data_IF_813721619817
#
_entry.id   IF_813721619817
#
_cell.length_a   1.000
_cell.length_b   1.000
_cell.length_c   1.000
_cell.angle_alpha   90.00
_cell.angle_beta   90.00
_cell.angle_gamma   90.00
#
_symmetry.space_group_name_H-M   'P 1'
#
loop_
_entity.id
_entity.type
_entity.pdbx_description
1 polymer ?
#
# COMPACT_ATOMS: atom_id res chain seq x y z
N UNK A 1 -45.01 60.04 1.30
CA UNK A 1 -44.59 59.66 0.68
C UNK A 1 -43.82 58.30 0.87
N UNK A 2 -44.27 57.08 0.68
CA UNK A 2 -44.08 55.83 0.40
C UNK A 2 -43.08 54.99 0.07
N UNK A 3 -41.87 55.00 1.15
CA UNK A 3 -40.47 54.45 0.42
C UNK A 3 -41.17 52.58 -0.32
N UNK A 4 -41.06 52.22 -1.18
CA UNK A 4 -40.85 50.86 -1.67
C UNK A 4 -39.85 50.13 -1.26
N UNK A 5 -39.83 49.15 -0.12
CA UNK A 5 -38.50 48.19 0.05
C UNK A 5 -38.26 47.26 -1.16
N UNK A 6 -37.38 47.52 -2.14
CA UNK A 6 -36.92 46.33 -2.50
C UNK A 6 -36.26 45.49 -1.70
N UNK A 7 -37.21 44.58 -1.29
CA UNK A 7 -36.79 43.10 -1.01
C UNK A 7 -35.94 42.33 -2.19
N UNK A 8 -34.92 41.91 -1.69
CA UNK A 8 -34.10 41.25 -2.67
C UNK A 8 -34.83 39.40 -2.35
N UNK A 9 -35.26 39.57 -3.34
CA UNK A 9 -35.68 37.83 -3.26
C UNK A 9 -34.61 37.05 -4.25
N UNK A 10 -33.37 36.91 -4.52
CA UNK A 10 -32.22 36.14 -4.70
C UNK A 10 -31.31 35.32 -4.22
N UNK A 11 -32.01 34.65 -3.27
CA UNK A 11 -31.32 33.41 -2.68
C UNK A 11 -31.72 31.91 -2.46
N UNK A 12 -32.86 31.76 -3.71
CA UNK A 12 -33.84 30.03 -3.25
C UNK A 12 -32.81 29.53 -4.40
N UNK A 13 -32.58 30.22 -5.55
CA UNK A 13 -32.31 29.08 -6.72
C UNK A 13 -30.61 28.71 -6.66
N UNK A 14 -30.12 29.46 -6.21
CA UNK A 14 -28.42 28.73 -5.85
C UNK A 14 -28.18 27.92 -4.24
N UNK A 15 -29.23 28.19 -3.74
CA UNK A 15 -28.92 27.27 -2.48
C UNK A 15 -29.79 25.68 -2.70
N UNK A 16 -30.77 25.58 -3.80
CA UNK A 16 -31.21 24.57 -4.27
C UNK A 16 -30.48 23.52 -5.24
N UNK A 17 -29.52 24.69 -6.00
CA UNK A 17 -28.41 23.97 -6.96
C UNK A 17 -27.16 23.21 -6.68
N UNK A 18 -26.97 24.01 -5.18
CA UNK A 18 -25.88 23.77 -4.47
C UNK A 18 -26.29 22.47 -3.25
N UNK A 19 -27.27 22.24 -3.03
CA UNK A 19 -28.16 21.20 -2.46
C UNK A 19 -28.31 19.84 -3.28
N UNK A 20 -29.04 19.86 -4.56
CA UNK A 20 -29.11 19.00 -5.51
C UNK A 20 -27.32 18.54 -5.82
N UNK A 21 -26.83 19.37 -5.95
CA UNK A 21 -24.99 19.31 -6.11
C UNK A 21 -24.42 17.94 -4.88
N UNK A 22 -24.91 18.17 -3.98
CA UNK A 22 -24.76 17.73 -2.50
C UNK A 22 -24.94 16.06 -2.60
N UNK A 23 -26.20 16.30 -2.90
CA UNK A 23 -27.26 14.91 -3.21
C UNK A 23 -26.50 13.71 -4.03
N UNK A 24 -26.27 14.87 -5.40
CA UNK A 24 -25.53 13.88 -6.21
C UNK A 24 -24.02 13.30 -5.83
N UNK A 25 -23.27 14.10 -4.85
CA UNK A 25 -22.24 13.88 -4.32
C UNK A 25 -22.39 12.51 -4.03
N UNK A 26 -23.56 12.89 -2.60
CA UNK A 26 -23.53 11.66 -1.58
C UNK A 26 -23.47 9.98 -2.08
N UNK A 27 -24.91 10.11 -3.53
CA UNK A 27 -24.99 9.12 -3.82
C UNK A 27 -23.79 8.15 -4.69
N UNK A 28 -23.25 9.10 -5.04
CA UNK A 28 -21.89 8.40 -5.51
C UNK A 28 -21.18 7.94 -4.95
N UNK A 29 -21.08 8.43 -3.85
CA UNK A 29 -20.15 7.84 -3.00
C UNK A 29 -20.76 6.86 -1.91
N UNK A 30 -22.28 6.84 -1.93
CA UNK A 30 -22.99 5.31 -1.77
C UNK A 30 -23.27 4.46 -2.55
N UNK A 31 -22.77 4.42 -4.12
CA UNK A 31 -22.81 3.67 -4.62
C UNK A 31 -21.42 3.18 -4.75
N UNK A 32 -20.65 3.76 -4.65
CA UNK A 32 -19.15 3.07 -4.72
C UNK A 32 -18.33 2.90 -3.44
N UNK A 33 -19.56 2.60 -2.84
CA UNK A 33 -19.01 1.82 -1.21
C UNK A 33 -20.29 0.65 -1.07
N UNK A 34 -21.30 0.29 -2.22
CA UNK A 34 -22.18 -0.62 -2.04
C UNK A 34 -21.37 -1.44 -3.17
N UNK A 35 -20.64 -1.07 -3.91
CA UNK A 35 -19.62 -1.78 -4.43
C UNK A 35 -18.54 -2.44 -4.59
N UNK A 36 -18.28 -1.68 -3.34
CA UNK A 36 -16.72 -1.99 -2.60
C UNK A 36 -15.72 -1.72 -3.43
N UNK A 37 -15.80 -0.39 -4.52
CA UNK A 37 -15.02 0.35 -5.37
C UNK A 37 -14.28 1.63 -4.44
N UNK A 38 -13.11 1.43 -4.20
CA UNK A 38 -12.17 2.46 -3.85
C UNK A 38 -12.25 3.03 -4.69
N UNK A 39 -12.88 3.83 -5.11
CA UNK A 39 -12.86 5.31 -5.81
C UNK A 39 -12.00 6.55 -5.75
N UNK A 40 -11.37 7.80 -6.22
CA UNK A 40 -10.60 8.56 -5.43
C UNK A 40 -11.67 9.34 -4.65
N UNK A 41 -12.52 10.02 -5.10
CA UNK A 41 -13.57 10.19 -4.55
C UNK A 41 -14.04 10.18 -3.08
N UNK A 42 -14.16 8.37 -3.05
CA UNK A 42 -14.39 7.92 -1.44
C UNK A 42 -13.25 7.55 -0.73
N UNK A 43 -12.00 8.01 -1.43
CA UNK A 43 -10.43 8.10 -0.16
C UNK A 43 -10.25 9.40 0.00
N UNK A 44 -11.09 10.37 -0.33
CA UNK A 44 -10.46 11.49 -0.14
C UNK A 44 -11.23 12.07 1.26
N UNK A 45 -12.65 11.50 1.19
CA UNK A 45 -13.10 11.28 2.60
C UNK A 45 -12.83 10.30 3.75
N UNK A 46 -12.11 9.07 3.10
CA UNK A 46 -11.99 8.20 3.99
C UNK A 46 -10.36 7.83 4.40
N UNK A 47 -9.90 9.20 4.48
CA UNK A 47 -8.53 9.31 4.68
C UNK A 47 -7.75 7.60 5.24
N UNK A 48 -8.13 7.40 6.33
CA UNK A 48 -7.95 6.10 6.60
C UNK A 48 -7.83 4.81 5.94
N UNK A 49 -8.61 4.96 5.49
CA UNK A 49 -8.71 3.38 4.22
C UNK A 49 -7.83 3.99 2.93
N UNK A 50 -7.46 5.22 2.52
CA UNK A 50 -6.55 5.56 1.61
C UNK A 50 -5.19 5.18 2.00
N UNK A 51 -4.74 5.42 3.36
CA UNK A 51 -3.15 4.91 4.04
C UNK A 51 -3.34 3.66 4.01
N UNK A 52 -4.17 2.73 4.22
CA UNK A 52 -4.31 1.33 4.76
C UNK A 52 -4.10 0.76 3.09
N UNK A 53 -4.67 1.01 2.01
CA UNK A 53 -4.50 0.89 0.39
C UNK A 53 -3.49 1.14 0.01
N UNK A 54 -2.65 2.10 0.18
CA UNK A 54 -1.10 2.69 -0.46
C UNK A 54 -0.46 1.86 0.55
N UNK A 55 -0.38 0.94 1.97
CA UNK A 55 -0.03 0.10 2.56
C UNK A 55 0.16 -1.53 2.09
N UNK A 56 -1.22 -1.84 1.50
CA UNK A 56 -1.09 -2.90 0.55
C UNK A 56 -0.84 -3.24 -0.41
N UNK A 57 -0.47 -2.07 -1.21
CA UNK A 57 -0.07 -2.08 -2.75
C UNK A 57 1.14 -2.11 -2.15
N UNK A 58 1.42 -0.99 -1.59
CA UNK A 58 3.45 -1.33 -1.23
C UNK A 58 3.47 -2.58 -0.29
N UNK A 59 3.13 -3.49 0.25
CA UNK A 59 2.98 -5.02 1.28
C UNK A 59 3.36 -6.00 -0.08
N UNK A 60 2.01 -5.90 -1.30
CA UNK A 60 2.09 -6.65 -2.12
C UNK A 60 3.40 -6.46 -3.33
N UNK A 61 3.83 -5.53 -3.70
CA UNK A 61 4.94 -5.11 -4.24
C UNK A 61 6.38 -5.81 -3.50
N UNK A 62 6.17 -5.25 -2.48
CA UNK A 62 7.23 -6.66 -1.99
C UNK A 62 7.36 -8.26 -1.98
N UNK A 63 6.21 -8.68 -1.47
CA UNK A 63 5.44 -9.38 -1.74
C UNK A 63 5.94 -10.16 -3.17
N UNK A 64 5.75 -9.46 -4.08
CA UNK A 64 6.24 -10.34 -5.36
C UNK A 64 7.36 -10.06 -5.78
N UNK A 65 7.96 -9.13 -5.14
CA UNK A 65 9.40 -9.27 -5.08
C UNK A 65 10.40 -10.33 -4.96
N UNK A 66 9.96 -11.04 -3.08
CA UNK A 66 10.61 -11.85 -2.68
C UNK A 66 9.85 -13.28 -2.87
N UNK A 67 8.61 -13.35 -3.85
CA UNK A 67 8.53 -14.82 -4.75
C UNK A 67 9.31 -15.01 -5.45
N UNK A 68 10.22 -13.63 -6.55
CA UNK A 68 10.29 -14.14 -7.83
C UNK A 68 11.77 -14.45 -7.18
N UNK A 69 12.56 -14.00 -6.00
CA UNK A 69 13.81 -14.39 -5.51
C UNK A 69 13.96 -15.44 -5.14
N UNK A 70 12.75 -15.82 -4.42
CA UNK A 70 13.17 -17.35 -3.70
C UNK A 70 12.99 -18.23 -4.71
N UNK A 71 12.17 -18.00 -6.36
CA UNK A 71 11.93 -18.63 -7.26
C UNK A 71 13.93 -18.98 -7.74
N UNK A 72 13.84 -17.61 -8.14
CA UNK A 72 15.63 -17.69 -9.07
C UNK A 72 16.08 -18.47 -7.86
N UNK A 73 16.58 -18.20 -6.41
CA UNK A 73 17.26 -19.15 -5.77
C UNK A 73 16.91 -20.52 -5.48
N UNK A 74 15.62 -20.91 -5.97
CA UNK A 74 15.26 -22.47 -6.26
C UNK A 74 15.62 -22.90 -7.40
N UNK A 75 15.54 -21.90 -8.55
CA UNK A 75 16.21 -22.33 -9.87
C UNK A 75 17.65 -22.53 -9.50
N UNK A 76 18.51 -21.78 -9.03
CA UNK A 76 20.09 -21.77 -9.01
C UNK A 76 20.50 -22.73 -8.18
N UNK A 77 19.68 -23.32 -7.12
CA UNK A 77 20.26 -23.93 -5.62
C UNK A 77 19.43 -25.06 -5.28
N UNK A 78 17.91 -25.48 -6.14
CA UNK A 78 16.97 -26.07 -5.26
C UNK A 78 17.46 -27.97 -6.06
N UNK A 79 18.12 -27.73 -7.10
CA UNK A 79 18.40 -29.13 -7.40
C UNK A 79 19.67 -29.86 -6.59
N UNK A 80 20.62 -28.73 -5.88
CA UNK A 80 21.51 -29.71 -5.10
C UNK A 80 21.10 -30.04 -3.55
N UNK A 81 19.82 -30.31 -3.05
CA UNK A 81 19.85 -30.89 -1.59
C UNK A 81 18.38 -32.10 -1.77
N UNK A 82 18.93 -32.51 -2.68
CA UNK A 82 18.30 -34.40 -2.89
C UNK A 82 20.08 -35.41 -2.40
N UNK A 83 19.94 -34.76 -1.07
CA UNK A 83 21.05 -36.18 -0.29
C UNK A 83 20.73 -37.41 -0.81
N UNK A 84 21.57 -38.10 -0.66
CA UNK A 84 20.84 -39.58 -0.73
C UNK A 84 20.69 -39.63 0.32
N UNK A 85 19.82 -40.43 1.19
CA UNK A 85 19.77 -41.03 2.22
C UNK A 85 21.28 -42.09 2.77
N UNK A 86 21.93 -41.15 3.02
CA UNK A 86 22.83 -41.67 4.42
C UNK A 86 22.52 -42.54 5.39
N UNK A 87 22.64 -43.48 5.20
CA UNK A 87 22.84 -44.51 6.38
C UNK A 87 22.90 -44.01 7.53
N UNK A 88 22.30 -44.20 8.80
CA UNK A 88 22.85 -44.38 10.44
C UNK A 88 24.57 -44.51 10.55
N UNK A 89 25.68 -43.94 11.24
CA UNK A 89 27.13 -43.74 11.37
C UNK A 89 27.45 -42.82 12.30
N UNK A 90 27.70 -43.21 13.39
CA UNK A 90 27.86 -41.91 14.77
C UNK A 90 29.33 -41.22 14.40
N UNK A 91 29.28 -40.07 15.42
CA UNK A 91 29.81 -39.42 15.99
C UNK A 91 30.95 -38.64 15.40
N UNK A 92 30.98 -36.95 15.44
CA UNK A 92 32.59 -36.69 15.37
C UNK A 92 32.30 -35.28 15.24
N UNK A 93 32.43 -33.86 16.16
CA UNK A 93 32.62 -32.82 16.05
C UNK A 93 33.48 -31.83 14.88
N UNK A 94 32.67 -30.73 14.86
CA UNK A 94 33.31 -29.06 14.20
C UNK A 94 33.11 -29.09 12.59
N UNK A 95 32.37 -28.03 12.06
CA UNK A 95 32.16 -27.44 10.75
C UNK A 95 31.42 -26.79 10.69
N UNK A 96 31.96 -24.54 10.64
CA UNK A 96 30.88 -23.81 10.07
C UNK A 96 30.18 -23.28 10.50
N UNK A 97 29.75 -22.60 10.54
CA UNK A 97 28.13 -21.69 10.38
C UNK A 97 28.99 -21.25 9.44
N UNK A 98 28.25 -21.16 8.16
CA UNK A 98 28.54 -20.15 6.58
C UNK A 98 27.58 -18.83 6.93
N UNK A 99 27.85 -17.43 7.21
CA UNK A 99 27.15 -16.61 7.07
C UNK A 99 26.75 -16.06 5.83
N UNK A 100 25.48 -15.86 5.13
CA UNK A 100 25.40 -14.81 4.07
C UNK A 100 26.21 -13.38 4.51
N UNK A 101 27.03 -13.66 3.35
CA UNK A 101 28.22 -12.37 3.20
C UNK A 101 27.08 -11.37 2.51
N UNK A 102 26.68 -10.17 3.45
CA UNK A 102 26.43 -8.93 2.70
C UNK A 102 27.62 -7.87 2.40
N UNK A 103 28.02 -8.00 1.44
CA UNK A 103 29.11 -7.27 1.29
C UNK A 103 28.95 -5.67 1.78
N UNK A 104 29.42 -4.95 2.93
CA UNK A 104 29.76 -3.98 3.05
C UNK A 104 30.93 -3.09 1.83
N UNK A 105 30.59 -2.51 1.16
CA UNK A 105 31.69 -1.67 0.69
C UNK A 105 31.76 -0.28 1.46
N UNK A 106 33.03 0.55 1.63
CA UNK A 106 33.82 0.85 2.75
C UNK A 106 33.63 2.84 2.37
N UNK A 107 33.78 3.61 3.28
CA UNK A 107 34.25 4.81 3.69
C UNK A 107 33.80 5.99 3.20
N UNK A 108 32.82 6.70 3.86
CA UNK A 108 33.43 7.94 3.39
C UNK A 108 33.12 8.69 4.63
N UNK A 109 34.49 9.55 4.56
CA UNK A 109 34.76 10.14 6.25
C UNK A 109 33.76 11.53 5.97
N UNK A 110 33.36 11.64 7.17
CA UNK A 110 32.64 12.80 7.41
C UNK A 110 32.48 13.33 9.12
N UNK A 111 33.64 13.87 9.36
CA UNK A 111 34.23 14.66 11.02
C UNK A 111 33.20 15.73 10.94
N UNK A 112 32.17 15.74 11.71
CA UNK A 112 32.05 17.32 11.69
C UNK A 112 32.47 17.39 13.49
N UNK A 113 32.83 18.70 13.57
CA UNK A 113 33.00 19.33 14.73
C UNK A 113 31.43 20.21 14.90
#
# INVERSE_FOLDING_TARGET
>A
MNKAGDHCLSGSGDEELRQVSEQLRQSRLLNAMEKDELTDELLEECPEVAKAKTEVDRLEYRANILKQSIAECEAKYGKENKKPKASNSKTGTSGKEKKCNVSKEEDGKGKYV
#
